data_IF_363332774926
#
_entry.id   IF_363332774926
#
_cell.length_a   1.000
_cell.length_b   1.000
_cell.length_c   1.000
_cell.angle_alpha   90.00
_cell.angle_beta   90.00
_cell.angle_gamma   90.00
#
_symmetry.space_group_name_H-M   'P 1'
#
loop_
_entity.id
_entity.type
_entity.pdbx_description
1 polymer ?
#
# COMPACT_ATOMS: atom_id res chain seq x y z
N UNK A 1 21.83 7.14 9.46
CA UNK A 1 21.38 6.30 10.15
C UNK A 1 20.80 7.49 11.02
N UNK A 2 19.41 7.98 11.73
CA UNK A 2 19.00 8.93 12.54
C UNK A 2 19.56 8.59 14.11
N UNK A 3 20.14 9.16 14.51
CA UNK A 3 20.47 8.87 15.98
C UNK A 3 19.44 9.20 17.15
N UNK A 4 18.74 7.80 16.86
CA UNK A 4 17.30 7.58 18.05
C UNK A 4 18.12 7.88 19.27
N UNK A 5 17.44 9.24 19.88
CA UNK A 5 17.99 9.79 21.43
C UNK A 5 18.22 8.95 22.59
N UNK A 6 17.57 7.24 22.58
CA UNK A 6 18.00 6.12 23.20
C UNK A 6 17.76 5.35 22.48
N UNK A 7 18.66 4.67 22.60
CA UNK A 7 18.51 2.84 21.98
C UNK A 7 17.93 2.12 22.04
N UNK A 8 16.84 2.35 23.38
CA UNK A 8 15.81 1.30 23.63
C UNK A 8 14.78 1.67 23.39
N UNK A 9 14.38 3.26 22.80
CA UNK A 9 13.32 3.36 21.85
C UNK A 9 13.33 3.01 20.44
N UNK A 10 14.44 3.30 20.06
CA UNK A 10 14.51 2.69 18.80
C UNK A 10 14.16 1.38 18.74
N UNK A 11 14.88 0.36 19.93
CA UNK A 11 14.69 -0.93 19.22
C UNK A 11 12.62 -1.83 19.85
N UNK A 12 12.46 -0.68 20.39
CA UNK A 12 10.73 -0.48 20.62
C UNK A 12 10.21 -0.43 19.33
N UNK A 13 10.22 0.71 19.16
CA UNK A 13 10.02 1.20 17.69
C UNK A 13 9.76 0.41 16.77
N UNK A 14 10.85 -0.69 16.71
CA UNK A 14 11.15 -1.68 15.65
C UNK A 14 10.27 -2.81 15.89
N UNK A 15 10.44 -3.34 17.04
CA UNK A 15 9.56 -4.36 17.68
C UNK A 15 8.00 -4.15 17.69
N UNK A 16 7.63 -3.26 17.98
CA UNK A 16 6.17 -3.00 17.87
C UNK A 16 5.77 -2.41 15.82
N UNK A 17 6.52 -2.17 15.14
CA UNK A 17 6.00 -1.99 14.28
C UNK A 17 6.32 -3.48 13.01
N UNK A 18 6.87 -4.02 13.78
CA UNK A 18 6.90 -5.78 13.56
C UNK A 18 5.72 -6.38 13.90
N UNK A 19 5.18 -6.43 15.25
CA UNK A 19 4.07 -6.72 16.15
C UNK A 19 2.77 -6.59 15.23
N UNK A 20 2.81 -5.16 14.58
CA UNK A 20 1.39 -4.47 14.22
C UNK A 20 1.59 -5.31 12.79
N UNK A 21 2.69 -5.08 12.12
CA UNK A 21 2.58 -6.25 10.47
C UNK A 21 1.82 -7.55 10.78
N UNK A 22 2.35 -8.13 11.89
CA UNK A 22 2.25 -9.45 11.50
C UNK A 22 0.58 -9.23 12.58
N UNK A 23 0.42 -8.42 13.57
CA UNK A 23 -1.53 -8.48 13.65
C UNK A 23 -2.38 -8.09 12.56
N UNK A 24 -1.73 -7.40 11.89
CA UNK A 24 -2.42 -6.91 10.51
C UNK A 24 -2.52 -7.92 9.32
N UNK A 25 -1.45 -8.92 9.32
CA UNK A 25 -1.23 -9.85 8.26
C UNK A 25 -2.38 -11.07 8.53
N UNK A 26 -2.78 -11.38 9.61
CA UNK A 26 -3.47 -12.10 10.55
C UNK A 26 -5.01 -11.98 9.48
N UNK A 27 -5.70 -10.70 10.34
CA UNK A 27 -6.65 -10.15 9.34
C UNK A 27 -7.34 -10.64 8.08
N UNK A 28 -6.19 -10.63 6.84
CA UNK A 28 -6.70 -10.79 6.25
C UNK A 28 -7.29 -12.74 5.46
N UNK A 29 -6.62 -13.21 6.15
CA UNK A 29 -6.47 -14.83 6.09
C UNK A 29 -7.88 -15.06 6.27
N UNK A 30 -8.98 -15.04 7.39
CA UNK A 30 -9.76 -15.67 7.48
C UNK A 30 -10.92 -15.42 6.12
N UNK A 31 -10.66 -14.13 5.48
CA UNK A 31 -11.49 -13.83 4.36
C UNK A 31 -11.00 -15.19 3.08
N UNK A 32 -9.63 -15.24 3.04
CA UNK A 32 -9.09 -16.09 2.09
C UNK A 32 -9.40 -17.62 2.00
N UNK A 33 -9.15 -17.98 3.21
CA UNK A 33 -9.85 -19.30 3.74
C UNK A 33 -10.54 -19.60 4.05
N UNK A 34 -12.01 -18.69 3.42
CA UNK A 34 -13.44 -18.89 3.99
C UNK A 34 -13.75 -19.05 2.17
N UNK A 35 -12.96 -18.45 1.37
CA UNK A 35 -13.30 -17.92 -0.11
C UNK A 35 -13.00 -19.50 -0.70
N UNK A 36 -11.85 -20.37 0.06
CA UNK A 36 -11.17 -21.28 -0.42
C UNK A 36 -11.94 -22.55 -0.16
N UNK A 37 -12.78 -22.35 1.35
CA UNK A 37 -13.85 -23.90 1.83
C UNK A 37 -14.97 -23.76 1.19
N UNK A 38 -15.29 -22.35 0.67
CA UNK A 38 -16.50 -22.44 0.65
C UNK A 38 -16.58 -22.32 -1.14
N UNK A 39 -15.56 -22.42 -2.04
CA UNK A 39 -15.68 -22.08 -3.42
C UNK A 39 -16.22 -21.03 -4.16
N UNK A 40 -16.62 -20.44 -3.34
CA UNK A 40 -17.76 -18.70 -3.62
C UNK A 40 -17.23 -18.01 -2.89
N UNK A 41 -17.12 -17.11 -3.28
CA UNK A 41 -17.23 -15.55 -2.91
C UNK A 41 -18.51 -14.59 -2.60
N UNK A 42 -19.63 -15.26 -2.24
CA UNK A 42 -20.68 -14.91 -2.04
C UNK A 42 -20.42 -14.12 -0.68
N UNK A 43 -21.08 -12.96 -0.32
CA UNK A 43 -20.79 -12.31 0.65
C UNK A 43 -20.16 -11.18 1.39
N UNK A 44 -19.30 -11.33 0.46
CA UNK A 44 -17.95 -10.29 0.79
C UNK A 44 -18.34 -8.95 -0.42
N UNK A 45 -18.25 -7.71 -0.03
CA UNK A 45 -18.44 -6.48 -1.02
C UNK A 45 -17.58 -6.24 -1.59
N UNK A 46 -18.02 -6.42 -2.89
CA UNK A 46 -16.90 -6.05 -4.27
C UNK A 46 -15.49 -5.14 -4.28
N UNK A 47 -16.89 -3.99 -4.61
CA UNK A 47 -16.61 -2.62 -4.14
C UNK A 47 -15.37 -2.47 -3.13
N UNK A 48 -15.67 -2.65 -1.72
CA UNK A 48 -14.69 -2.80 -0.72
C UNK A 48 -13.55 -3.71 -0.73
N UNK A 49 -13.49 -4.36 -1.95
CA UNK A 49 -12.25 -5.32 -2.35
C UNK A 49 -11.23 -4.50 -3.47
N UNK A 50 -12.09 -4.13 -4.37
CA UNK A 50 -11.49 -2.99 -5.24
C UNK A 50 -10.96 -1.69 -4.71
N UNK A 51 -11.34 -0.90 -3.58
CA UNK A 51 -11.19 -0.13 -3.12
C UNK A 51 -9.92 -0.32 -2.12
N UNK A 52 -9.85 -1.73 -1.94
CA UNK A 52 -8.40 -2.15 -0.88
C UNK A 52 -7.31 -2.47 -1.74
N UNK A 53 -7.40 -2.40 -2.72
CA UNK A 53 -6.61 -3.29 -3.84
C UNK A 53 -6.14 -1.73 -4.15
N UNK A 54 -6.59 -0.96 -4.61
CA UNK A 54 -5.91 0.39 -4.91
C UNK A 54 -5.47 1.11 -3.50
N UNK A 55 -6.02 1.17 -2.45
CA UNK A 55 -5.36 1.21 -0.97
C UNK A 55 -3.87 0.56 -1.03
N UNK A 56 -4.10 -0.77 -1.07
CA UNK A 56 -2.86 -1.08 -0.89
C UNK A 56 -1.81 -1.04 -1.73
N UNK A 57 -1.95 -0.83 -3.09
CA UNK A 57 -0.91 -0.84 -4.23
C UNK A 57 -0.56 0.68 -3.68
N UNK A 58 -1.41 2.10 -3.95
CA UNK A 58 -1.03 3.29 -3.68
C UNK A 58 -0.30 3.30 -2.35
N UNK A 59 -0.44 2.74 -1.72
CA UNK A 59 0.30 2.54 -0.15
C UNK A 59 1.53 2.04 -0.15
N UNK A 60 1.97 0.91 -0.78
CA UNK A 60 3.29 -0.05 -1.53
C UNK A 60 4.03 0.84 -2.34
N UNK A 61 3.57 1.75 -3.48
CA UNK A 61 3.83 2.38 -4.36
C UNK A 61 4.90 3.47 -3.71
N UNK A 62 3.82 4.06 -2.47
CA UNK A 62 4.60 5.46 -1.65
C UNK A 62 5.88 4.73 -1.21
N UNK A 63 5.77 3.77 -0.34
CA UNK A 63 6.58 3.35 0.65
C UNK A 63 7.55 2.64 -0.61
N UNK A 64 7.93 2.19 -1.16
CA UNK A 64 8.90 1.52 -2.30
C UNK A 64 9.67 2.74 -2.92
N UNK A 65 8.45 4.05 -3.80
CA UNK A 65 9.39 5.00 -3.83
C UNK A 65 10.27 5.81 -2.88
N UNK A 66 9.69 5.92 -1.80
CA UNK A 66 10.51 6.67 -0.96
C UNK A 66 11.54 5.73 -0.18
N UNK A 67 11.46 4.47 0.06
CA UNK A 67 12.53 3.52 0.51
C UNK A 67 13.69 3.06 -0.45
N UNK A 68 13.04 2.87 -1.79
CA UNK A 68 14.49 2.61 -2.60
C UNK A 68 15.32 4.15 -3.55
N UNK A 69 14.15 4.97 -3.79
CA UNK A 69 14.25 6.20 -4.63
C UNK A 69 15.63 7.19 -3.87
N UNK A 70 16.44 6.89 -4.57
CA UNK A 70 17.84 7.77 -3.80
C UNK A 70 18.14 9.44 -4.40
N UNK A 71 17.33 9.31 -5.34
CA UNK A 71 16.66 10.66 -6.06
C UNK A 71 15.84 11.15 -4.71
N UNK A 72 14.75 10.94 -4.36
CA UNK A 72 13.77 11.26 -3.48
C UNK A 72 14.45 11.39 -1.85
N UNK A 73 14.74 10.81 -1.78
CA UNK A 73 15.53 10.64 -0.31
C UNK A 73 16.42 12.27 -0.47
N UNK A 74 17.13 12.21 -1.07
CA UNK A 74 18.26 13.25 -1.45
C UNK A 74 17.55 14.58 -1.49
N UNK A 75 16.59 14.63 -2.24
CA UNK A 75 15.81 15.67 -2.50
C UNK A 75 14.56 16.03 -0.67
N UNK A 76 14.47 15.22 -0.82
CA UNK A 76 13.49 14.84 0.91
C UNK A 76 14.93 15.77 2.02
N UNK A 77 15.87 14.86 2.20
CA UNK A 77 17.11 15.40 2.84
C UNK A 77 17.45 17.50 2.98
N UNK A 78 17.18 17.32 1.83
CA UNK A 78 17.86 19.21 0.95
C UNK A 78 16.91 19.65 1.42
N UNK A 79 15.42 19.60 1.69
CA UNK A 79 13.98 20.39 1.98
C UNK A 79 13.48 20.38 3.41
N UNK A 80 14.00 19.21 4.03
CA UNK A 80 13.70 19.07 6.15
C UNK A 80 14.58 18.46 6.84
N UNK A 81 16.04 18.68 5.98
CA UNK A 81 17.51 18.24 6.88
C UNK A 81 18.43 17.07 6.84
N UNK A 82 19.30 16.57 7.00
CA UNK A 82 19.44 15.76 7.57
C UNK A 82 19.17 14.46 8.72
N UNK A 83 18.53 15.00 9.55
CA UNK A 83 18.22 14.35 10.47
C UNK A 83 16.73 13.63 10.97
N UNK A 84 15.78 13.61 9.25
CA UNK A 84 14.95 12.76 9.42
C UNK A 84 15.27 11.59 8.35
N UNK A 85 15.93 10.76 8.85
CA UNK A 85 16.30 9.96 7.83
C UNK A 85 15.54 8.27 8.28
N UNK A 86 14.39 8.65 8.69
CA UNK A 86 13.35 7.43 8.97
C UNK A 86 12.45 7.53 7.69
N UNK A 87 12.50 7.76 6.37
CA UNK A 87 11.62 7.82 5.42
C UNK A 87 10.64 6.95 5.49
N UNK A 88 10.94 5.64 5.85
CA UNK A 88 9.64 4.34 5.95
C UNK A 88 10.71 3.34 6.67
N UNK A 89 9.73 2.91 7.38
CA UNK A 89 10.22 1.70 8.06
C UNK A 89 10.23 0.42 6.88
N UNK A 90 11.50 -0.61 7.47
CA UNK A 90 11.38 -1.77 6.40
C UNK A 90 9.95 -2.49 6.19
N UNK A 91 9.77 -2.70 7.60
CA UNK A 91 7.98 -3.22 8.08
C UNK A 91 7.13 -2.25 7.42
N UNK A 92 6.62 -1.55 6.92
CA UNK A 92 5.96 -0.81 6.16
C UNK A 92 5.80 -1.30 4.66
N UNK A 93 7.16 -1.39 3.97
CA UNK A 93 7.70 -2.05 2.78
C UNK A 93 6.53 -3.59 2.94
N UNK A 94 7.30 -4.33 3.67
CA UNK A 94 7.02 -4.95 3.84
C UNK A 94 5.44 -5.82 4.38
N UNK A 95 5.00 -5.04 5.04
CA UNK A 95 3.48 -4.93 5.23
C UNK A 95 2.43 -4.48 3.76
N UNK A 96 2.90 -3.30 3.32
CA UNK A 96 2.19 -3.10 2.09
C UNK A 96 2.26 -4.30 0.54
N UNK A 97 3.68 -4.77 1.19
CA UNK A 97 3.38 -5.74 -0.07
C UNK A 97 2.82 -6.86 0.02
N UNK A 98 2.93 -7.29 1.61
CA UNK A 98 2.17 -8.56 1.78
C UNK A 98 0.12 -8.50 1.56
N UNK A 99 0.05 -6.72 2.10
CA UNK A 99 -1.20 -6.59 2.00
C UNK A 99 -1.99 -6.84 0.05
N UNK A 100 -0.90 -6.36 -0.75
CA UNK A 100 -1.28 -6.65 -2.01
C UNK A 100 -1.44 -7.64 -3.06
N UNK A 101 -0.15 -8.74 -2.24
CA UNK A 101 -0.30 -9.87 -3.19
C UNK A 101 -1.46 -10.71 -2.35
N UNK A 102 -2.02 -10.31 -0.78
CA UNK A 102 -3.37 -10.92 -0.39
C UNK A 102 -4.75 -10.31 -1.10
N UNK A 103 -4.26 -9.26 -1.20
CA UNK A 103 -5.63 -8.71 -2.17
C UNK A 103 -5.73 -9.15 -3.31
N UNK A 104 -5.15 -9.10 -4.17
CA UNK A 104 -4.64 -9.66 -5.31
C UNK A 104 -5.03 -11.21 -5.50
N UNK A 105 -4.84 -12.03 -3.97
CA UNK A 105 -5.23 -13.28 -3.73
C UNK A 105 -6.63 -13.81 -3.76
N UNK A 106 -7.17 -12.60 -3.10
CA UNK A 106 -8.64 -12.58 -2.89
C UNK A 106 -9.38 -12.50 -3.92
N UNK A 107 -8.55 -11.49 -4.98
CA UNK A 107 -9.46 -10.88 -6.31
C UNK A 107 -9.37 -11.51 -7.47
N UNK A 108 -8.70 -12.54 -7.36
CA UNK A 108 -8.15 -13.97 -8.30
C UNK A 108 -9.36 -14.93 -7.71
N UNK A 109 -9.72 -14.92 -6.55
CA UNK A 109 -10.76 -15.76 -5.79
C UNK A 109 -12.12 -15.57 -6.57
N UNK A 110 -12.16 -14.69 -6.54
CA UNK A 110 -13.63 -13.46 -7.19
C UNK A 110 -13.43 -13.98 -8.80
N UNK A 111 -13.05 -13.80 -9.31
CA UNK A 111 -12.72 -13.99 -10.99
C UNK A 111 -12.94 -15.76 -11.23
N UNK A 112 -12.61 -16.34 -10.06
CA UNK A 112 -12.73 -18.27 -10.67
C UNK A 112 -14.28 -18.47 -9.82
N UNK A 113 -14.18 -18.23 -8.52
CA UNK A 113 -15.30 -18.83 -7.50
C UNK A 113 -16.79 -18.24 -8.08
N UNK A 114 -17.62 -18.86 -7.44
CA UNK A 114 -19.16 -18.44 -7.42
C UNK A 114 -19.28 -16.76 -7.09
N UNK A 115 -19.57 -16.07 -7.56
CA UNK A 115 -19.80 -14.70 -7.13
C UNK A 115 -21.36 -14.74 -7.12
N UNK A 116 -22.36 -15.49 -7.65
CA UNK A 116 -23.60 -15.07 -7.89
C UNK A 116 -23.87 -14.11 -8.87
N UNK A 117 -25.16 -12.76 -8.10
CA UNK A 117 -25.74 -12.21 -9.32
C UNK A 117 -24.45 -10.65 -8.73
N UNK A 118 -23.78 -10.65 -7.54
CA UNK A 118 -22.78 -9.76 -7.41
C UNK A 118 -21.56 -8.86 -8.56
N UNK A 119 -21.93 -7.80 -8.31
CA UNK A 119 -21.10 -7.04 -9.11
C UNK A 119 -20.53 -6.16 -8.58
N UNK A 120 -19.08 -5.46 -9.16
CA UNK A 120 -18.67 -4.35 -8.94
C UNK A 120 -19.82 -3.57 -9.32
N UNK A 121 -19.85 -2.14 -8.32
CA UNK A 121 -20.30 -1.23 -9.10
C UNK A 121 -19.86 0.07 -10.10
N UNK A 122 -20.60 0.33 -11.02
CA UNK A 122 -20.00 1.13 -11.90
C UNK A 122 -19.08 2.55 -11.30
N UNK A 123 -20.20 2.99 -10.44
CA UNK A 123 -19.53 4.11 -9.63
C UNK A 123 -17.63 3.72 -9.21
N UNK A 124 -17.98 2.76 -8.12
CA UNK A 124 -16.57 2.73 -7.76
C UNK A 124 -15.47 2.43 -8.76
N UNK A 125 -15.82 1.04 -9.72
CA UNK A 125 -15.17 1.38 -11.50
C UNK A 125 -14.48 2.37 -11.61
N UNK A 126 -15.79 3.73 -11.36
CA UNK A 126 -15.40 4.93 -12.46
C UNK A 126 -14.51 5.86 -11.45
N UNK A 127 -14.45 5.99 -10.02
CA UNK A 127 -13.70 6.30 -9.04
C UNK A 127 -12.17 5.70 -8.96
N UNK A 128 -12.43 4.71 -9.30
CA UNK A 128 -10.49 3.98 -8.56
C UNK A 128 -10.49 4.36 -10.53
N UNK A 129 -10.85 4.47 -11.70
CA UNK A 129 -10.14 4.37 -12.96
C UNK A 129 -9.51 6.06 -12.58
N UNK A 130 -10.62 6.83 -11.94
CA UNK A 130 -10.03 8.40 -12.03
C UNK A 130 -8.86 8.85 -11.09
N UNK A 131 -9.27 7.91 -9.95
CA UNK A 131 -7.70 7.63 -9.31
C UNK A 131 -6.36 7.24 -9.58
N UNK A 132 -6.32 6.33 -10.47
CA UNK A 132 -5.52 5.74 -11.35
C UNK A 132 -4.75 6.44 -12.36
N UNK A 133 -5.79 7.18 -13.43
CA UNK A 133 -5.52 8.15 -14.63
C UNK A 133 -4.65 8.82 -13.75
N UNK A 134 -5.13 9.83 -13.07
CA UNK A 134 -4.37 10.81 -12.14
C UNK A 134 -3.03 10.48 -11.81
N UNK A 135 -3.39 9.37 -11.11
CA UNK A 135 -1.57 8.92 -10.69
C UNK A 135 -1.00 8.71 -11.66
N UNK A 136 -1.35 7.83 -12.75
CA UNK A 136 -0.37 7.87 -14.10
C UNK A 136 -0.09 9.29 -14.12
N UNK A 137 -0.66 10.63 -14.33
CA UNK A 137 -0.61 11.27 -15.32
C UNK A 137 0.43 12.32 -14.16
N UNK A 138 0.37 11.92 -12.96
CA UNK A 138 1.29 12.52 -12.07
C UNK A 138 2.44 12.34 -12.06
N UNK A 139 2.79 10.74 -12.50
CA UNK A 139 4.10 10.22 -12.28
C UNK A 139 4.49 10.70 -13.69
N UNK A 140 3.87 10.65 -15.05
CA UNK A 140 4.54 11.15 -16.57
C UNK A 140 5.35 12.78 -15.94
N UNK A 141 4.35 13.71 -15.11
CA UNK A 141 4.82 14.52 -15.37
C UNK A 141 6.05 15.14 -14.30
N UNK A 142 5.94 14.31 -13.27
CA UNK A 142 7.24 13.89 -12.64
C UNK A 142 8.37 13.46 -13.02
N UNK A 143 8.04 12.56 -13.52
CA UNK A 143 9.50 12.40 -14.27
C UNK A 143 9.25 13.19 -15.70
N UNK A 144 8.87 14.10 -16.40
CA UNK A 144 9.22 15.16 -16.98
C UNK A 144 10.09 16.15 -16.63
N UNK A 145 9.57 16.72 -15.42
CA UNK A 145 10.28 17.56 -14.52
C UNK A 145 11.22 17.29 -13.29
N UNK A 146 11.95 15.92 -13.41
CA UNK A 146 12.59 15.42 -12.31
C UNK A 146 11.84 15.89 -10.86
N UNK A 147 10.66 16.43 -10.50
CA UNK A 147 10.13 16.64 -9.35
C UNK A 147 10.16 15.70 -8.36
N UNK A 148 10.57 14.80 -8.33
CA UNK A 148 10.32 13.89 -7.83
C UNK A 148 9.69 13.84 -6.39
N UNK A 149 10.22 14.75 -5.71
CA UNK A 149 9.70 15.07 -4.14
C UNK A 149 7.61 15.49 -4.63
N UNK A 150 8.08 16.39 -5.32
CA UNK A 150 6.25 16.98 -5.50
C UNK A 150 5.07 15.86 -5.73
N UNK A 151 5.83 14.60 -6.51
CA UNK A 151 4.79 13.45 -6.73
C UNK A 151 4.61 12.93 -5.69
N UNK A 152 5.56 12.82 -4.38
CA UNK A 152 5.07 12.14 -3.31
C UNK A 152 4.12 13.12 -2.45
N UNK A 153 4.47 14.36 -2.43
CA UNK A 153 3.42 15.50 -1.75
C UNK A 153 1.90 15.10 -2.44
N UNK A 154 2.16 14.65 -3.37
CA UNK A 154 0.63 14.53 -3.89
C UNK A 154 -0.27 13.35 -3.69
N UNK A 155 1.09 12.27 -3.49
CA UNK A 155 0.41 11.05 -2.80
C UNK A 155 0.51 10.58 -1.32
N UNK A 156 0.52 11.70 -0.75
CA UNK A 156 0.20 11.77 1.16
C UNK A 156 -0.84 12.18 1.31
#
# INVERSE_FOLDING_TARGET
MSSWKSRPLGIAYQTLGWISFISWSFSFYPQVILNYRRKSVVGPNFDFLVLNVTKHTSYLIYNAVLFFSRAVQRQYREKYGFGEEGLVAANDVAFSMHAVLLTLFTLYQVIIYERGNQRVSKTCLSISAVVWISAIICVILACRRHTWLWLISVFK
#
